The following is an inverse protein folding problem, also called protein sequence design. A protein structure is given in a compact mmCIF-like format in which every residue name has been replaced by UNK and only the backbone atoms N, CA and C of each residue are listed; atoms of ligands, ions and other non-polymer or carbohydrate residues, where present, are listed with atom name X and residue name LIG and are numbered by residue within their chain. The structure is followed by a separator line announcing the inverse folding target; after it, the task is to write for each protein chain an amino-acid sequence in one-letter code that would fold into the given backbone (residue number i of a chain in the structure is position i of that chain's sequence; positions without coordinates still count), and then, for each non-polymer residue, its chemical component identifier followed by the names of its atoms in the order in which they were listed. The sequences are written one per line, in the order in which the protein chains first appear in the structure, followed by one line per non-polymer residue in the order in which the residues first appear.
data_IF_607097544398
#
_entry.id   IF_607097544398
#
_cell.length_a   1.000
_cell.length_b   1.000
_cell.length_c   1.000
_cell.angle_alpha   90.00
_cell.angle_beta   90.00
_cell.angle_gamma   90.00
#
_symmetry.space_group_name_H-M   'P 1'
#
loop_
_entity.id
_entity.type
_entity.pdbx_description
1 polymer ?
#
# COMPACT_ATOMS: atom_id res chain seq x y z
N UNK A 1 17.67 -44.82 8.55
CA UNK A 1 18.45 -43.53 9.71
C UNK A 1 19.77 -44.45 10.44
N UNK A 2 20.37 -45.26 9.04
CA UNK A 2 21.19 -45.89 9.80
C UNK A 2 22.49 -46.41 8.69
N UNK A 3 23.84 -46.27 8.90
CA UNK A 3 24.71 -46.05 8.22
C UNK A 3 25.07 -48.18 7.54
N UNK A 4 24.94 -47.81 6.34
CA UNK A 4 25.28 -49.36 5.82
C UNK A 4 26.86 -49.75 5.39
N UNK A 5 27.73 -48.96 6.19
CA UNK A 5 28.84 -49.05 5.97
C UNK A 5 29.42 -50.41 6.98
N UNK A 6 30.30 -51.74 6.07
CA UNK A 6 30.95 -52.82 6.75
C UNK A 6 31.45 -52.57 8.13
N UNK A 7 32.13 -51.65 8.66
CA UNK A 7 32.68 -51.73 9.91
C UNK A 7 32.14 -50.41 11.11
N UNK A 8 31.08 -50.15 10.29
CA UNK A 8 30.01 -49.05 11.13
C UNK A 8 29.21 -49.28 12.16
N UNK A 9 29.16 -50.92 11.67
CA UNK A 9 28.19 -51.97 12.76
C UNK A 9 26.65 -51.25 12.95
N UNK A 10 25.91 -50.88 11.77
CA UNK A 10 24.83 -50.19 11.75
C UNK A 10 24.42 -48.82 12.80
N UNK A 11 25.53 -47.92 13.31
CA UNK A 11 25.20 -46.63 13.61
C UNK A 11 24.49 -46.15 12.87
N UNK A 12 23.39 -45.23 13.70
CA UNK A 12 22.46 -43.99 13.22
C UNK A 12 23.42 -42.97 12.89
N UNK A 13 22.55 -42.35 11.81
CA UNK A 13 22.93 -41.16 11.03
C UNK A 13 22.85 -40.04 12.30
N UNK A 14 24.32 -39.24 12.28
CA UNK A 14 23.97 -38.21 13.44
C UNK A 14 24.23 -36.92 12.59
N UNK A 15 25.00 -36.55 11.73
CA UNK A 15 25.15 -35.57 10.76
C UNK A 15 24.53 -35.67 9.69
N UNK A 16 24.92 -34.24 9.33
CA UNK A 16 24.38 -33.95 7.41
C UNK A 16 24.92 -33.14 6.55
N UNK A 17 26.01 -33.26 5.42
CA UNK A 17 26.85 -32.66 5.37
C UNK A 17 26.09 -32.34 3.65
N UNK A 18 26.21 -30.89 3.77
CA UNK A 18 26.22 -30.17 2.16
C UNK A 18 26.70 -30.76 1.40
N UNK A 19 27.31 -31.61 -0.05
CA UNK A 19 27.89 -32.24 -0.14
C UNK A 19 27.32 -32.41 -1.78
N UNK A 20 28.44 -33.12 -2.59
CA UNK A 20 27.84 -33.43 -3.64
C UNK A 20 27.82 -35.13 -4.32
N UNK A 21 28.29 -35.20 -2.92
CA UNK A 21 28.58 -36.84 -2.86
C UNK A 21 27.26 -37.40 -2.33
N UNK A 22 26.33 -38.61 -2.60
CA UNK A 22 25.41 -39.04 -2.01
C UNK A 22 25.90 -39.97 -0.45
N UNK A 23 26.64 -40.53 -0.90
CA UNK A 23 27.69 -41.56 0.27
C UNK A 23 28.25 -40.79 1.46
N UNK A 24 28.46 -39.45 1.32
CA UNK A 24 28.90 -38.10 2.20
C UNK A 24 28.03 -37.71 2.53
N UNK A 25 26.95 -37.52 1.98
CA UNK A 25 25.61 -36.76 2.97
C UNK A 25 25.07 -37.13 4.21
N UNK A 26 25.08 -38.00 4.37
CA UNK A 26 24.61 -38.19 6.26
C UNK A 26 26.03 -39.25 6.34
N UNK A 27 26.21 -38.72 8.07
CA UNK A 27 27.19 -39.72 8.61
C UNK A 27 27.29 -39.81 9.93
N UNK A 28 27.62 -41.11 10.18
CA UNK A 28 27.16 -41.70 11.58
C UNK A 28 28.80 -41.44 12.28
N UNK A 29 28.52 -41.40 14.01
CA UNK A 29 29.74 -41.33 14.39
C UNK A 29 30.84 -41.77 13.78
N UNK A 30 31.12 -42.94 13.27
CA UNK A 30 32.40 -43.63 12.76
C UNK A 30 32.98 -42.74 11.32
N UNK A 31 31.83 -42.27 10.69
CA UNK A 31 32.27 -41.86 9.25
C UNK A 31 32.49 -40.58 9.17
N UNK A 32 32.28 -39.53 10.71
CA UNK A 32 32.99 -38.22 10.93
C UNK A 32 34.11 -38.17 11.24
N UNK A 33 35.28 -39.05 12.00
CA UNK A 33 36.28 -38.52 11.88
C UNK A 33 37.27 -38.63 10.46
N UNK A 34 36.87 -39.63 9.42
CA UNK A 34 36.79 -39.72 8.29
C UNK A 34 36.91 -38.38 7.27
N UNK A 35 36.17 -37.61 7.34
CA UNK A 35 35.83 -36.18 6.79
C UNK A 35 36.30 -34.96 7.36
N UNK A 36 37.33 -34.16 6.82
CA UNK A 36 37.90 -33.20 7.74
C UNK A 36 36.99 -31.62 7.04
N UNK A 37 35.99 -31.61 6.61
CA UNK A 37 35.48 -30.78 5.93
C UNK A 37 33.79 -30.29 7.10
N UNK A 38 34.57 -30.26 8.27
CA UNK A 38 33.59 -29.92 9.80
C UNK A 38 32.92 -28.50 9.24
N UNK A 39 33.16 -27.45 8.83
CA UNK A 39 32.13 -26.46 8.45
C UNK A 39 31.02 -26.73 7.89
N UNK A 40 30.92 -27.77 7.22
CA UNK A 40 29.74 -27.99 6.39
C UNK A 40 28.97 -29.36 6.98
N UNK A 41 29.10 -29.82 8.14
CA UNK A 41 28.10 -30.96 8.92
C UNK A 41 27.53 -29.64 10.11
N UNK A 42 26.38 -30.51 9.71
CA UNK A 42 25.39 -30.27 10.87
C UNK A 42 24.56 -31.11 11.61
N UNK A 43 24.47 -30.94 12.81
CA UNK A 43 24.05 -31.91 13.41
C UNK A 43 22.13 -32.43 12.85
N UNK A 44 22.21 -33.47 13.05
CA UNK A 44 20.93 -34.08 11.98
C UNK A 44 19.80 -33.69 13.49
N UNK A 45 19.66 -33.85 14.54
CA UNK A 45 18.94 -33.35 15.70
C UNK A 45 18.18 -31.76 15.98
N UNK A 46 19.50 -30.53 15.41
CA UNK A 46 19.05 -29.54 15.12
C UNK A 46 18.66 -28.90 13.37
N UNK A 47 18.54 -30.01 13.12
CA UNK A 47 18.00 -29.55 11.61
C UNK A 47 16.57 -29.66 12.15
N UNK A 48 15.91 -30.82 12.55
CA UNK A 48 14.85 -31.41 13.18
C UNK A 48 13.78 -30.55 14.18
N UNK A 49 14.72 -30.24 14.73
CA UNK A 49 14.09 -29.37 16.53
C UNK A 49 14.76 -27.91 16.56
N UNK A 50 15.24 -27.34 15.63
CA UNK A 50 15.54 -25.82 15.91
C UNK A 50 15.67 -25.14 14.71
N UNK A 51 15.11 -24.10 15.20
CA UNK A 51 15.17 -22.90 14.12
C UNK A 51 16.02 -22.33 13.20
N UNK A 52 16.08 -21.79 12.16
CA UNK A 52 17.08 -22.25 11.20
C UNK A 52 17.98 -21.06 11.69
N UNK A 53 17.78 -20.17 12.63
CA UNK A 53 19.10 -19.19 13.03
C UNK A 53 20.18 -19.58 14.30
N UNK A 54 19.67 -20.98 15.03
CA UNK A 54 19.91 -21.88 15.56
C UNK A 54 21.00 -22.83 15.67
N UNK A 55 21.03 -23.13 14.96
CA UNK A 55 21.41 -24.43 14.13
C UNK A 55 23.13 -24.30 13.14
N UNK A 56 24.01 -24.58 14.49
CA UNK A 56 25.36 -24.43 14.00
C UNK A 56 25.87 -24.85 12.63
N UNK A 57 26.90 -23.96 12.19
CA UNK A 57 27.54 -24.71 10.41
C UNK A 57 26.27 -24.37 9.83
N UNK A 58 24.95 -23.40 10.20
CA UNK A 58 24.37 -23.13 9.00
C UNK A 58 23.71 -21.48 8.85
N UNK A 59 24.42 -20.96 7.53
CA UNK A 59 24.75 -21.73 6.42
C UNK A 59 25.87 -22.36 6.13
N UNK A 60 26.23 -23.24 5.18
CA UNK A 60 28.18 -24.15 5.70
C UNK A 60 29.06 -22.84 4.80
N UNK A 61 28.74 -21.97 5.65
CA UNK A 61 29.91 -20.97 4.68
C UNK A 61 31.47 -21.34 5.07
N UNK A 62 32.19 -21.16 4.25
CA UNK A 62 34.09 -21.30 4.28
C UNK A 62 34.26 -20.24 5.58
N UNK A 63 33.66 -19.28 6.30
CA UNK A 63 34.12 -18.34 6.76
C UNK A 63 32.99 -18.59 8.25
N UNK A 64 33.58 -18.89 9.16
CA UNK A 64 32.70 -19.06 10.12
C UNK A 64 32.28 -17.96 11.17
N UNK A 65 32.98 -16.71 10.89
CA UNK A 65 32.50 -15.29 11.60
C UNK A 65 31.56 -14.95 10.90
N UNK A 66 31.28 -15.27 9.75
CA UNK A 66 30.01 -14.52 8.54
C UNK A 66 29.27 -15.65 9.23
N UNK A 67 29.23 -17.08 9.40
CA UNK A 67 28.13 -17.77 9.46
C UNK A 67 26.86 -17.31 10.84
N UNK A 68 28.33 -16.78 12.05
CA UNK A 68 27.49 -16.28 13.01
C UNK A 68 26.74 -15.31 13.03
N UNK A 69 27.17 -14.08 11.78
CA UNK A 69 26.18 -12.89 11.62
C UNK A 69 25.52 -13.01 10.97
N UNK A 70 25.01 -14.07 9.80
CA UNK A 70 24.60 -14.67 8.71
C UNK A 70 22.99 -14.98 10.02
N UNK A 71 23.33 -15.74 11.17
CA UNK A 71 22.28 -16.20 11.61
C UNK A 71 21.80 -15.36 12.78
N UNK A 72 22.47 -14.60 13.18
CA UNK A 72 21.95 -13.27 14.11
C UNK A 72 21.00 -12.40 13.30
N UNK A 73 21.24 -12.25 11.97
CA UNK A 73 20.40 -11.78 11.30
C UNK A 73 19.35 -11.93 10.18
N UNK A 74 19.35 -13.64 10.17
CA UNK A 74 17.99 -14.63 10.57
C UNK A 74 17.22 -14.52 11.78
N UNK A 75 17.49 -14.33 12.64
CA UNK A 75 17.23 -14.50 13.84
C UNK A 75 16.15 -13.11 13.91
N UNK A 76 17.25 -11.88 13.83
CA UNK A 76 16.89 -10.28 13.60
C UNK A 76 15.66 -9.70 12.67
N UNK A 77 15.72 -10.92 11.70
CA UNK A 77 14.56 -10.51 10.66
C UNK A 77 13.64 -11.55 10.54
N UNK A 78 13.30 -12.33 11.80
CA UNK A 78 11.72 -12.33 11.86
C UNK A 78 10.80 -11.67 12.07
N UNK A 79 9.30 -12.12 11.46
CA UNK A 79 8.19 -11.28 11.73
C UNK A 79 8.41 -10.42 13.27
N UNK A 80 8.49 -11.07 14.08
CA UNK A 80 8.41 -10.51 15.88
C UNK A 80 9.38 -9.56 15.81
N UNK A 81 10.71 -9.61 15.08
CA UNK A 81 11.45 -9.01 15.47
C UNK A 81 11.83 -7.74 14.80
N UNK A 82 11.37 -8.00 13.51
CA UNK A 82 10.93 -6.83 12.47
C UNK A 82 9.50 -5.68 13.13
N UNK A 83 8.58 -6.55 13.40
CA UNK A 83 7.22 -5.82 14.30
C UNK A 83 7.53 -5.11 15.66
N UNK A 84 8.32 -5.56 16.64
CA UNK A 84 9.51 -4.90 17.64
C UNK A 84 10.04 -3.63 16.93
N UNK A 85 10.97 -4.10 16.26
CA UNK A 85 11.69 -3.09 15.74
C UNK A 85 10.84 -1.76 15.29
N UNK A 86 9.91 -1.91 14.14
CA UNK A 86 9.15 -0.99 13.69
C UNK A 86 8.24 -0.14 14.97
N UNK A 87 7.70 -1.18 15.89
CA UNK A 87 7.34 -0.57 17.15
C UNK A 87 8.40 0.54 18.37
N UNK A 88 9.34 0.09 18.26
CA UNK A 88 10.12 0.80 18.87
C UNK A 88 10.70 2.07 18.07
N UNK A 89 10.81 2.40 16.63
CA UNK A 89 11.44 3.52 15.81
C UNK A 89 9.75 4.54 16.05
N UNK A 90 8.34 3.51 16.08
CA UNK A 90 7.46 4.55 16.61
C UNK A 90 7.43 5.65 17.33
N UNK A 91 7.47 4.63 19.00
CA UNK A 91 7.74 5.24 20.02
C UNK A 91 8.50 6.00 20.08
N UNK A 92 10.06 6.20 19.62
CA UNK A 92 11.05 7.32 19.49
C UNK A 92 10.13 8.52 18.77
N UNK A 93 9.91 8.44 17.63
CA UNK A 93 9.32 9.28 17.05
C UNK A 93 8.46 9.64 17.83
N UNK A 94 6.95 9.09 18.57
CA UNK A 94 6.37 9.88 19.20
C UNK A 94 6.97 10.53 20.55
N UNK A 95 7.68 9.79 21.25
CA UNK A 95 8.03 10.61 22.47
C UNK A 95 8.96 12.04 22.11
N UNK A 96 9.62 12.04 20.89
CA UNK A 96 10.23 13.27 20.72
C UNK A 96 9.44 14.12 20.36
N UNK A 97 8.18 14.04 19.61
CA UNK A 97 6.93 15.06 19.31
C UNK A 97 6.97 15.45 20.57
N UNK A 98 6.48 14.50 21.53
CA UNK A 98 5.56 14.62 22.46
C UNK A 98 6.57 15.87 23.71
N UNK A 99 7.86 15.53 23.34
CA UNK A 99 8.99 16.54 24.81
C UNK A 99 8.68 17.68 23.65
N UNK A 100 9.24 18.12 22.36
CA UNK A 100 8.98 19.00 22.13
C UNK A 100 7.54 20.22 22.02
N UNK A 101 6.29 19.00 21.98
CA UNK A 101 5.20 19.71 22.43
C UNK A 101 4.78 20.25 23.57
N UNK A 102 5.15 20.13 24.64
CA UNK A 102 5.35 19.84 26.06
C UNK A 102 6.41 21.39 26.04
N UNK A 103 7.76 21.64 25.43
CA UNK A 103 8.63 23.03 25.12
C UNK A 103 7.30 23.75 24.78
N UNK A 104 6.85 23.51 23.75
CA UNK A 104 6.04 24.51 22.93
C UNK A 104 5.15 25.37 24.20
N UNK A 105 4.58 23.97 24.77
CA UNK A 105 3.24 24.37 25.62
C UNK A 105 4.01 25.18 26.81
N UNK A 106 5.32 25.16 27.59
CA UNK A 106 5.83 26.29 28.15
C UNK A 106 6.25 27.09 27.76
N UNK A 107 6.50 27.75 26.69
CA UNK A 107 6.83 29.01 26.11
C UNK A 107 6.03 29.92 25.62
N UNK A 108 4.86 29.21 25.38
CA UNK A 108 3.26 29.66 25.53
C UNK A 108 2.95 30.28 26.42
N UNK A 109 3.13 29.54 27.68
CA UNK A 109 2.82 30.03 29.15
C UNK A 109 3.87 31.34 29.49
N UNK A 110 5.27 31.29 29.09
CA UNK A 110 6.17 32.64 29.03
C UNK A 110 5.77 33.62 28.55
N UNK A 111 5.18 33.57 27.38
CA UNK A 111 5.36 34.75 26.13
C UNK A 111 3.58 35.49 26.75
N UNK A 112 3.10 34.44 27.43
CA UNK A 112 1.00 35.03 27.57
C UNK A 112 1.68 35.90 29.33
N UNK A 113 2.59 35.17 29.90
CA UNK A 113 3.04 35.65 31.29
C UNK A 113 4.02 37.66 31.18
N UNK A 114 4.58 37.30 30.05
CA UNK A 114 5.20 38.31 29.60
C UNK A 114 4.13 40.00 28.73
N UNK A 115 2.84 38.95 28.57
CA UNK A 115 2.12 40.46 28.00
C UNK A 115 1.15 40.43 28.99
N UNK A 116 1.19 39.79 30.10
CA UNK A 116 0.12 40.20 31.24
C UNK A 116 1.15 41.41 31.95
N UNK A 117 2.73 41.06 31.89
CA UNK A 117 3.03 42.45 33.09
C UNK A 117 3.17 43.53 32.00
N UNK A 118 3.25 43.56 30.93
CA UNK A 118 3.03 44.42 30.11
C UNK A 118 2.10 45.18 29.82
N UNK A 119 0.93 44.69 29.88
CA UNK A 119 -0.59 44.97 29.98
C UNK A 119 -0.97 45.47 31.27
N UNK A 120 -0.06 45.97 32.45
CA UNK A 120 -0.73 46.50 33.46
C UNK A 120 -1.26 48.05 33.36
N UNK A 121 -2.50 48.41 33.52
CA UNK A 121 -2.59 49.36 33.27
C UNK A 121 -3.07 49.93 34.50
N UNK A 122 -2.49 51.52 34.51
CA UNK A 122 -3.38 52.08 35.71
C UNK A 122 -4.89 52.88 35.27
N UNK A 123 -6.04 53.06 36.14
CA UNK A 123 -6.67 53.29 35.33
C UNK A 123 -6.87 54.91 35.46
N UNK A 124 -6.67 55.48 34.67
CA UNK A 124 -7.07 56.84 34.39
C UNK A 124 -8.56 57.43 34.10
N UNK A 125 -9.49 56.75 34.22
CA UNK A 125 -10.94 57.37 33.99
C UNK A 125 -11.42 58.54 34.82
N UNK A 126 -10.70 58.41 35.71
CA UNK A 126 -11.11 59.42 36.62
C UNK A 126 -10.34 60.70 36.77
N UNK A 127 -9.55 60.68 35.58
CA UNK A 127 -8.53 61.74 35.01
C UNK A 127 -9.49 63.53 35.20
N UNK A 128 -10.21 62.92 34.00
CA UNK A 128 -10.94 64.02 34.18
C UNK A 128 -12.53 64.02 33.91
N UNK A 129 -13.16 63.44 35.44
CA UNK A 129 -14.17 63.69 36.00
C UNK A 129 -14.73 64.83 36.06
N UNK A 130 -16.41 64.77 35.94
CA UNK A 130 -16.73 65.85 35.70
C UNK A 130 -17.92 66.04 36.26
N UNK A 131 -18.59 65.09 37.21
CA UNK A 131 -19.21 65.01 38.44
C UNK A 131 -19.34 66.24 39.36
N UNK A 132 -18.59 66.45 40.05
CA UNK A 132 -18.54 67.77 40.62
C UNK A 132 -19.08 68.79 39.82
N UNK A 133 -18.96 68.85 38.37
CA UNK A 133 -19.23 70.10 37.74
C UNK A 133 -20.91 70.21 37.65
N UNK A 134 -21.29 68.84 37.35
CA UNK A 134 -22.94 67.99 37.13
C UNK A 134 -23.41 67.99 39.03
N UNK A 135 -23.25 67.98 40.03
CA UNK A 135 -23.69 68.52 41.04
C UNK A 135 -22.83 69.84 41.10
N UNK A 136 -22.41 70.55 40.56
CA UNK A 136 -22.57 71.75 41.09
C UNK A 136 -23.87 72.61 40.44
N UNK A 137 -23.85 72.18 38.93
CA UNK A 137 -24.76 72.78 38.16
C UNK A 137 -26.26 72.49 38.04
N UNK A 138 -26.39 71.10 39.40
CA UNK A 138 -27.54 70.72 39.46
C UNK A 138 -28.44 71.92 40.94
N UNK A 139 -27.23 71.65 41.99
CA UNK A 139 -27.08 72.54 43.01
C UNK A 139 -28.03 73.87 42.55
N UNK A 140 -26.84 74.67 41.15
CA UNK A 140 -27.59 75.94 41.19
C UNK A 140 -29.28 75.94 40.45
N UNK A 141 -29.36 74.94 39.94
CA UNK A 141 -30.70 75.00 39.19
C UNK A 141 -31.86 74.27 40.39
N UNK A 142 -31.18 74.59 41.32
CA UNK A 142 -32.00 74.00 42.57
C UNK A 142 -32.19 75.59 43.52
N UNK A 143 -31.70 76.38 42.99
CA UNK A 143 -31.15 77.70 43.89
C UNK A 143 -30.49 77.40 45.61
N UNK A 144 -29.72 76.16 45.50
CA UNK A 144 -28.99 75.69 46.75
C UNK A 144 -27.49 76.77 46.88
N UNK A 145 -27.33 76.83 45.56
CA UNK A 145 -25.96 78.10 45.38
C UNK A 145 -26.35 78.99 44.07
N UNK A 146 -25.64 79.82 44.50
CA UNK A 146 -25.40 81.49 43.54
C UNK A 146 -24.57 81.26 42.59
N UNK A 147 -24.45 82.40 41.54
CA UNK A 147 -23.98 82.26 40.67
C UNK A 147 -22.87 82.63 40.44
N UNK A 148 -21.95 83.45 41.99
CA UNK A 148 -20.77 83.37 42.32
C UNK A 148 -20.61 82.45 42.69
N UNK A 149 -20.55 81.89 43.42
CA UNK A 149 -20.89 80.35 43.95
C UNK A 149 -20.37 79.07 43.28
N UNK A 150 -20.85 78.96 41.96
CA UNK A 150 -20.63 78.45 40.64
C UNK A 150 -19.91 78.80 40.31
N UNK A 151 -19.29 80.00 39.78
CA UNK A 151 -18.14 80.24 39.33
C UNK A 151 -17.31 80.10 39.63
N UNK A 152 -16.69 80.04 41.26
CA UNK A 152 -15.93 79.85 41.82
C UNK A 152 -15.60 78.04 42.05
N UNK A 153 -16.60 77.11 41.92
CA UNK A 153 -16.43 75.78 41.66
C UNK A 153 -15.62 75.58 40.39
N UNK A 154 -16.42 76.25 39.41
CA UNK A 154 -16.07 76.32 38.14
C UNK A 154 -14.71 76.63 37.67
N UNK A 155 -14.03 77.65 38.56
CA UNK A 155 -12.24 77.90 38.19
C UNK A 155 -11.57 77.24 38.34
N UNK A 156 -12.27 76.24 39.96
CA UNK A 156 -11.44 75.15 40.44
C UNK A 156 -11.33 74.10 39.53
N UNK A 157 -12.44 74.05 39.25
CA UNK A 157 -12.37 72.40 38.19
C UNK A 157 -11.68 72.75 36.71
N UNK A 158 -11.88 74.45 36.04
CA UNK A 158 -11.19 74.52 35.24
C UNK A 158 -9.64 74.15 35.29
N UNK A 159 -9.13 74.72 36.85
CA UNK A 159 -7.71 74.58 36.78
C UNK A 159 -7.19 72.92 36.99
N UNK A 160 -7.64 72.25 37.40
CA UNK A 160 -8.03 71.11 37.69
C UNK A 160 -7.70 69.92 36.24
N UNK A 161 -8.75 70.82 35.10
CA UNK A 161 -8.95 70.59 33.56
C UNK A 161 -7.87 70.78 32.59
N UNK A 162 -7.22 71.77 33.27
CA UNK A 162 -6.36 72.57 32.12
C UNK A 162 -5.12 72.01 32.45
N UNK A 163 -4.95 70.77 33.74
CA UNK A 163 -2.95 70.18 34.37
C UNK A 163 -2.57 69.40 32.99
N UNK A 164 -1.85 70.02 32.49
CA UNK A 164 -1.10 69.54 31.33
C UNK A 164 -0.35 68.33 31.98
N UNK A 165 -0.25 67.78 33.26
CA UNK A 165 0.18 66.58 33.67
C UNK A 165 -0.75 65.69 33.21
N UNK A 166 -1.74 65.29 33.37
CA UNK A 166 -3.19 64.70 32.92
C UNK A 166 -3.09 64.38 32.02
N UNK A 167 -3.30 65.42 30.94
CA UNK A 167 -2.92 64.88 29.19
C UNK A 167 -1.88 63.85 28.84
N UNK A 168 -0.76 64.64 29.52
CA UNK A 168 0.55 63.66 29.44
C UNK A 168 0.24 62.47 29.41
N UNK A 169 -0.20 62.01 31.03
CA UNK A 169 -0.10 60.65 30.92
C UNK A 169 -1.73 59.80 30.59
N UNK A 170 -2.55 60.64 29.75
CA UNK A 170 -3.69 59.58 29.17
C UNK A 170 -2.72 59.79 27.55
N UNK A 171 -1.71 60.45 26.93
CA UNK A 171 -1.47 60.34 25.97
C UNK A 171 -0.43 59.14 26.12
N UNK A 172 0.29 59.18 27.18
CA UNK A 172 1.17 57.95 27.15
C UNK A 172 0.74 56.56 27.49
N UNK A 173 -0.60 56.86 27.95
CA UNK A 173 -1.74 55.88 28.45
C UNK A 173 -1.88 54.82 26.96
N UNK A 174 -2.18 56.20 25.90
CA UNK A 174 -2.67 55.24 24.35
C UNK A 174 -1.98 54.80 23.73
N UNK A 175 -0.49 55.32 24.12
CA UNK A 175 0.89 55.10 23.48
C UNK A 175 0.97 53.64 23.83
N UNK A 176 1.32 53.40 24.92
CA UNK A 176 1.39 51.98 25.75
C UNK A 176 0.48 50.94 25.14
N UNK A 177 -0.49 51.28 24.89
CA UNK A 177 -1.43 50.39 24.33
C UNK A 177 -1.28 50.33 23.22
N UNK A 178 -1.18 51.20 22.15
CA UNK A 178 -0.50 50.96 20.53
C UNK A 178 0.96 50.30 20.49
N UNK A 179 1.84 50.24 21.54
CA UNK A 179 3.01 49.61 21.53
C UNK A 179 2.74 48.40 21.73
N UNK A 180 1.46 48.23 22.91
CA UNK A 180 1.36 47.09 23.01
C UNK A 180 0.96 45.76 21.90
N UNK A 181 -0.18 46.73 21.28
CA UNK A 181 -0.24 45.63 19.76
C UNK A 181 0.33 45.94 19.26
N UNK A 182 1.22 46.95 18.83
CA UNK A 182 2.39 46.57 17.63
C UNK A 182 3.75 45.27 18.07
N UNK A 183 3.82 44.84 19.11
CA UNK A 183 4.71 43.75 19.84
C UNK A 183 3.43 42.54 19.67
N UNK A 184 2.41 42.46 19.87
CA UNK A 184 1.29 41.53 19.60
C UNK A 184 1.48 41.20 18.12
N UNK A 185 1.40 42.06 16.96
CA UNK A 185 1.60 41.98 15.51
C UNK A 185 3.03 41.38 15.35
N UNK A 186 3.98 41.71 15.59
CA UNK A 186 5.51 41.26 15.39
C UNK A 186 5.49 40.26 15.63
N UNK A 187 5.11 39.40 16.98
CA UNK A 187 5.08 38.23 17.55
C UNK A 187 3.91 37.13 16.56
N UNK A 188 3.27 37.98 16.11
CA UNK A 188 2.50 36.65 15.65
C UNK A 188 3.22 36.72 14.02
N UNK A 189 3.84 37.87 13.15
CA UNK A 189 4.33 37.39 11.89
C UNK A 189 5.59 36.56 12.55
N UNK A 190 6.49 36.61 13.38
CA UNK A 190 7.36 36.18 13.98
C UNK A 190 7.17 34.58 13.91
N UNK A 191 5.78 34.10 14.98
CA UNK A 191 5.45 32.88 15.05
C UNK A 191 4.94 32.11 13.65
N UNK A 192 4.40 32.78 13.27
CA UNK A 192 4.06 32.54 11.51
C UNK A 192 5.58 31.96 10.87
N UNK A 193 6.27 32.53 10.65
CA UNK A 193 7.62 32.56 10.05
C UNK A 193 8.49 31.19 10.60
N UNK A 194 8.33 31.48 11.60
CA UNK A 194 9.55 30.10 12.65
C UNK A 194 8.30 28.76 12.37
N UNK A 195 6.98 28.76 12.39
CA UNK A 195 6.00 27.36 12.58
C UNK A 195 6.49 27.47 10.87
N UNK A 196 6.03 27.96 9.84
CA UNK A 196 6.71 27.61 8.35
C UNK A 196 8.08 27.01 8.42
N UNK A 197 9.42 27.62 8.62
CA UNK A 197 10.65 27.24 9.18
C UNK A 197 10.64 25.50 9.56
N UNK A 198 9.85 25.37 10.60
CA UNK A 198 9.97 24.31 11.10
C UNK A 198 9.43 22.87 10.97
N UNK A 199 8.35 23.12 9.66
CA UNK A 199 7.77 22.27 8.56
C UNK A 199 8.24 21.99 7.33
N UNK A 200 9.00 22.70 7.11
CA UNK A 200 9.49 22.80 5.87
C UNK A 200 11.01 22.16 6.39
N UNK A 201 11.64 22.09 7.24
CA UNK A 201 12.56 21.26 7.87
C UNK A 201 12.83 19.86 8.29
N UNK A 202 11.09 19.47 8.78
CA UNK A 202 11.33 17.99 9.15
C UNK A 202 11.46 16.95 7.96
N UNK A 203 12.17 16.44 7.36
CA UNK A 203 11.61 15.93 6.42
C UNK A 203 13.42 14.98 6.34
N UNK A 204 12.69 13.03 6.40
CA UNK A 204 13.89 12.09 6.61
C UNK A 204 14.17 11.70 4.89
N UNK A 205 15.56 12.36 5.12
CA UNK A 205 16.14 11.85 3.47
C UNK A 205 16.47 10.38 3.68
N UNK A 206 15.59 9.84 2.94
CA UNK A 206 15.15 8.42 2.48
C UNK A 206 16.19 7.84 1.57
N UNK A 207 16.61 8.26 0.70
CA UNK A 207 17.40 7.78 -0.58
C UNK A 207 18.07 6.86 -0.14
N UNK A 208 19.18 7.23 0.78
CA UNK A 208 19.90 5.70 1.03
C UNK A 208 19.36 4.65 1.22
N UNK A 209 18.36 4.61 2.60
CA UNK A 209 17.19 3.65 2.41
C UNK A 209 16.74 3.25 1.44
N UNK A 210 16.21 3.63 0.54
CA UNK A 210 15.95 3.11 -0.96
C UNK A 210 16.47 2.84 -2.03
N UNK A 211 17.76 3.30 -1.60
CA UNK A 211 19.06 2.36 -2.52
C UNK A 211 19.32 1.04 -2.03
N UNK A 212 19.53 0.98 -0.76
CA UNK A 212 19.41 -0.38 0.15
C UNK A 212 18.45 -1.05 -0.35
N UNK A 213 16.72 -0.86 0.13
CA UNK A 213 15.86 -1.63 -0.38
C UNK A 213 15.92 -2.41 -1.84
N UNK A 214 16.11 -1.19 -2.90
CA UNK A 214 16.38 -1.37 -4.27
C UNK A 214 17.43 -2.58 -4.63
N UNK A 215 18.39 -2.39 -3.93
CA UNK A 215 19.41 -3.81 -3.53
C UNK A 215 19.42 -4.70 -3.30
N UNK A 216 18.37 -5.02 -2.78
CA UNK A 216 17.71 -5.85 -1.66
C UNK A 216 17.06 -6.61 -2.88
N UNK A 217 16.36 -5.62 -2.97
CA UNK A 217 14.86 -6.60 -3.91
C UNK A 217 15.75 -6.70 -5.60
N UNK A 218 16.85 -6.17 -6.20
CA UNK A 218 17.65 -6.84 -7.39
C UNK A 218 18.19 -8.11 -7.19
N UNK A 219 18.63 -7.94 -5.35
CA UNK A 219 19.45 -9.20 -5.26
C UNK A 219 18.59 -10.32 -5.48
N UNK A 220 17.33 -10.20 -4.63
CA UNK A 220 16.17 -11.48 -4.67
C UNK A 220 15.82 -11.56 -6.01
N UNK A 221 15.70 -10.77 -6.65
CA UNK A 221 15.15 -10.93 -8.16
C UNK A 221 16.20 -12.01 -9.15
N UNK A 222 17.34 -11.47 -9.14
CA UNK A 222 18.92 -12.15 -9.26
C UNK A 222 18.59 -14.04 -8.87
N UNK A 223 18.56 -13.86 -7.75
CA UNK A 223 18.62 -15.28 -6.72
C UNK A 223 17.15 -15.69 -7.80
N UNK A 224 15.66 -15.44 -7.38
CA UNK A 224 15.04 -15.92 -8.10
C UNK A 224 14.76 -16.20 -9.72
N UNK A 225 15.55 -15.50 -9.84
CA UNK A 225 15.89 -15.68 -12.15
C UNK A 225 16.56 -17.18 -11.90
N UNK A 226 18.31 -16.75 -11.35
CA UNK A 226 18.84 -18.17 -10.86
C UNK A 226 18.24 -19.32 -10.72
N UNK A 227 16.93 -19.32 -9.63
CA UNK A 227 15.71 -20.19 -9.08
C UNK A 227 14.78 -21.14 -10.70
N UNK A 228 14.51 -20.17 -11.13
CA UNK A 228 13.38 -20.32 -12.28
C UNK A 228 14.56 -20.83 -13.56
N UNK A 229 15.84 -20.37 -13.46
CA UNK A 229 16.80 -21.34 -14.51
C UNK A 229 17.25 -22.77 -14.03
N UNK A 230 17.39 -22.37 -12.87
CA UNK A 230 18.17 -24.30 -12.48
C UNK A 230 16.75 -25.42 -12.56
N UNK A 231 15.31 -25.26 -12.21
CA UNK A 231 14.51 -25.15 -11.87
C UNK A 231 13.40 -25.62 -13.70
N UNK A 232 13.78 -24.82 -14.87
CA UNK A 232 13.99 -24.72 -16.30
C UNK A 232 14.62 -25.71 -17.01
N UNK A 233 16.20 -25.60 -16.12
CA UNK A 233 16.55 -27.02 -16.90
C UNK A 233 16.13 -28.16 -16.31
N UNK A 234 15.57 -28.41 -15.17
CA UNK A 234 15.28 -29.89 -14.69
C UNK A 234 13.87 -30.12 -15.02
N UNK A 235 12.91 -28.62 -15.82
CA UNK A 235 11.76 -28.96 -16.39
C UNK A 235 11.92 -29.01 -17.56
N UNK A 236 12.75 -28.95 -18.51
CA UNK A 236 13.09 -28.93 -19.84
C UNK A 236 14.00 -30.55 -19.98
N UNK A 237 13.88 -31.43 -19.27
CA UNK A 237 14.23 -32.53 -18.94
C UNK A 237 12.88 -33.19 -18.23
N UNK A 238 12.02 -32.72 -18.25
CA UNK A 238 10.66 -33.49 -17.66
C UNK A 238 9.33 -32.41 -18.45
N UNK A 239 9.72 -31.51 -19.02
CA UNK A 239 8.07 -31.05 -19.92
C UNK A 239 7.75 -31.86 -20.83
N UNK A 240 6.64 -32.67 -20.46
CA UNK A 240 5.55 -32.45 -21.04
C UNK A 240 4.90 -31.36 -21.06
N UNK A 241 4.90 -30.52 -21.63
CA UNK A 241 4.20 -29.08 -21.44
C UNK A 241 2.87 -29.73 -21.41
N UNK A 242 1.91 -30.09 -20.99
CA UNK A 242 0.65 -30.33 -21.06
C UNK A 242 0.06 -28.82 -21.74
N UNK A 243 -0.24 -28.89 -22.99
CA UNK A 243 -0.70 -28.37 -23.85
C UNK A 243 -2.23 -27.93 -24.13
N UNK A 244 -2.50 -27.28 -22.81
CA UNK A 244 -3.99 -26.91 -23.16
C UNK A 244 -4.49 -26.54 -23.61
N UNK A 245 -5.36 -26.88 -24.44
CA UNK A 245 -6.03 -25.99 -25.85
C UNK A 245 -6.99 -25.30 -25.04
N UNK A 246 -7.19 -24.12 -26.31
CA UNK A 246 -8.52 -23.32 -26.34
C UNK A 246 -9.30 -23.55 -27.57
N UNK A 247 -11.02 -23.74 -26.93
CA UNK A 247 -11.93 -23.57 -27.92
C UNK A 247 -12.85 -22.64 -27.97
N UNK A 248 -13.56 -21.99 -29.16
CA UNK A 248 -14.41 -21.25 -29.20
C UNK A 248 -15.80 -21.71 -28.84
N UNK A 249 -16.70 -21.54 -27.96
CA UNK A 249 -17.75 -21.74 -27.45
C UNK A 249 -18.87 -21.76 -28.47
N UNK A 250 -19.86 -22.83 -28.50
CA UNK A 250 -20.72 -23.32 -29.68
C UNK A 250 -22.00 -23.24 -29.59
N UNK A 251 -21.98 -21.67 -29.35
CA UNK A 251 -23.13 -20.99 -29.11
C UNK A 251 -23.90 -19.97 -30.16
N UNK A 252 -25.04 -20.14 -30.29
CA UNK A 252 -25.76 -19.11 -31.43
C UNK A 252 -25.33 -17.62 -31.27
N UNK A 253 -25.37 -16.90 -30.33
CA UNK A 253 -24.82 -15.61 -30.06
C UNK A 253 -23.30 -15.64 -29.90
N UNK A 254 -22.65 -16.55 -29.60
CA UNK A 254 -20.97 -16.31 -29.57
C UNK A 254 -20.74 -15.79 -31.24
N UNK A 255 -19.43 -14.50 -30.83
CA UNK A 255 -19.31 -13.72 -32.11
C UNK A 255 -18.41 -15.06 -32.45
N UNK A 256 -17.76 -16.22 -32.87
CA UNK A 256 -17.09 -16.93 -33.38
C UNK A 256 -15.97 -16.55 -34.54
N UNK A 257 -16.19 -16.22 -35.11
CA UNK A 257 -15.77 -15.80 -36.63
C UNK A 257 -15.18 -14.17 -35.84
N UNK A 258 -15.44 -13.48 -34.70
CA UNK A 258 -14.63 -12.74 -34.53
C UNK A 258 -13.17 -12.93 -33.65
N UNK A 259 -13.14 -14.47 -33.06
CA UNK A 259 -12.18 -15.06 -32.20
C UNK A 259 -11.39 -15.49 -32.77
N UNK A 260 -9.97 -15.33 -32.63
CA UNK A 260 -8.96 -16.12 -33.02
C UNK A 260 -8.46 -16.73 -32.08
N UNK A 261 -8.25 -17.87 -32.48
CA UNK A 261 -6.69 -18.75 -31.22
C UNK A 261 -5.52 -19.09 -32.38
N UNK A 262 -4.91 -18.40 -31.68
CA UNK A 262 -3.30 -19.07 -32.75
C UNK A 262 -2.34 -19.41 -31.85
N UNK A 263 -1.12 -19.72 -32.29
CA UNK A 263 -0.02 -19.96 -31.75
C UNK A 263 -0.12 -21.78 -30.70
N UNK A 264 -1.43 -22.10 -31.07
CA UNK A 264 -1.51 -23.83 -30.46
C UNK A 264 -2.55 -23.25 -29.02
N UNK A 265 -3.05 -22.03 -29.48
CA UNK A 265 -3.89 -21.95 -27.96
C UNK A 265 -2.76 -20.74 -27.39
N UNK A 266 -1.82 -20.36 -27.81
CA UNK A 266 -1.10 -19.57 -26.43
C UNK A 266 -1.61 -17.68 -27.03
N UNK A 267 -2.22 -17.54 -27.84
CA UNK A 267 -3.04 -16.28 -28.27
C UNK A 267 -4.28 -16.53 -29.02
N UNK A 268 -5.57 -15.67 -28.00
CA UNK A 268 -6.81 -15.61 -27.73
C UNK A 268 -6.86 -14.18 -28.74
N UNK A 269 -7.57 -13.83 -29.64
CA UNK A 269 -7.62 -12.24 -30.15
C UNK A 269 -8.76 -12.57 -30.50
N UNK A 270 -9.78 -10.48 -29.85
CA UNK A 270 -10.93 -10.82 -29.80
C UNK A 270 -11.28 -9.71 -30.91
N UNK A 271 -11.85 -9.52 -31.85
CA UNK A 271 -11.82 -8.71 -33.41
C UNK A 271 -12.84 -7.41 -32.41
N UNK A 272 -12.67 -6.36 -33.05
CA UNK A 272 -13.57 -5.14 -32.44
C UNK A 272 -15.51 -5.23 -33.81
N UNK A 273 -15.41 -5.87 -35.24
CA UNK A 273 -16.28 -5.55 -35.49
C UNK A 273 -17.52 -5.64 -34.98
N UNK A 274 -18.48 -6.54 -33.53
CA UNK A 274 -19.51 -6.16 -33.12
C UNK A 274 -19.14 -5.34 -31.84
N UNK A 275 -20.03 -4.52 -31.25
CA UNK A 275 -20.13 -4.30 -29.75
C UNK A 275 -21.21 -4.77 -29.28
N UNK A 276 -21.40 -5.19 -27.79
CA UNK A 276 -22.26 -5.41 -27.11
C UNK A 276 -23.27 -7.05 -27.42
N UNK A 277 -21.67 -7.75 -27.65
CA UNK A 277 -22.01 -8.88 -28.37
C UNK A 277 -20.87 -10.11 -27.22
N UNK A 278 -21.84 -10.84 -27.03
CA UNK A 278 -21.20 -12.25 -26.15
C UNK A 278 -19.77 -13.02 -26.68
N UNK A 279 -18.31 -12.83 -26.88
CA UNK A 279 -17.62 -13.71 -27.11
C UNK A 279 -16.36 -14.81 -25.99
N UNK A 280 -16.82 -15.92 -26.32
CA UNK A 280 -16.23 -16.55 -25.40
C UNK A 280 -15.87 -17.73 -25.48
N UNK A 281 -14.49 -18.45 -24.73
CA UNK A 281 -13.60 -19.39 -25.46
C UNK A 281 -13.40 -20.34 -24.08
N UNK A 282 -13.55 -21.34 -23.96
CA UNK A 282 -12.95 -22.14 -22.81
C UNK A 282 -11.65 -23.30 -22.83
N UNK A 283 -11.33 -23.63 -22.45
CA UNK A 283 -9.95 -24.49 -22.18
C UNK A 283 -10.42 -26.29 -22.72
N UNK A 284 -9.92 -27.01 -22.95
CA UNK A 284 -10.14 -28.09 -22.78
C UNK A 284 -10.59 -28.38 -21.40
N UNK A 285 -11.10 -30.15 -21.16
CA UNK A 285 -11.51 -31.10 -20.05
C UNK A 285 -9.88 -31.06 -18.97
N UNK A 286 -9.97 -30.55 -18.00
CA UNK A 286 -8.85 -30.21 -16.76
C UNK A 286 -9.70 -31.07 -15.74
N UNK A 287 -8.78 -32.16 -15.33
CA UNK A 287 -9.02 -32.83 -14.01
C UNK A 287 -9.26 -32.33 -12.53
N UNK A 288 -10.04 -32.32 -12.12
CA UNK A 288 -10.62 -32.16 -10.58
C UNK A 288 -9.89 -32.57 -10.14
N UNK A 289 -8.93 -32.86 -9.79
CA UNK A 289 -7.79 -33.82 -9.04
C UNK A 289 -6.30 -32.94 -9.10
N UNK A 290 -6.21 -32.04 -10.21
CA UNK A 290 -4.79 -31.23 -9.99
C UNK A 290 -5.41 -29.66 -9.44
N UNK A 291 -4.56 -29.17 -8.99
CA UNK A 291 -4.45 -27.75 -9.36
C UNK A 291 -3.90 -27.12 -10.66
N UNK A 292 -4.58 -25.89 -10.99
CA UNK A 292 -3.69 -25.48 -12.27
C UNK A 292 -3.57 -24.13 -12.12
N UNK A 293 -2.57 -24.11 -13.13
CA UNK A 293 -2.25 -22.38 -12.82
C UNK A 293 -2.09 -21.50 -14.05
N UNK A 294 -2.90 -21.03 -14.66
CA UNK A 294 -2.72 -19.74 -16.10
C UNK A 294 -1.73 -18.58 -15.71
N UNK A 295 -0.99 -18.34 -16.34
CA UNK A 295 -0.20 -17.06 -16.24
C UNK A 295 -0.67 -16.41 -17.95
N UNK A 296 -1.40 -15.28 -17.58
CA UNK A 296 -2.15 -14.66 -18.95
C UNK A 296 -1.76 -13.41 -19.06
N UNK A 297 -1.09 -12.75 -19.75
CA UNK A 297 -1.01 -11.39 -20.61
C UNK A 297 -2.03 -11.00 -21.16
N UNK A 298 -2.68 -9.74 -20.69
CA UNK A 298 -4.30 -9.00 -21.63
C UNK A 298 -3.33 -7.74 -22.02
N UNK A 299 -4.21 -7.77 -23.49
CA UNK A 299 -3.11 -5.98 -24.24
C UNK A 299 -4.87 -5.86 -24.59
N UNK A 300 -5.60 -4.62 -24.04
CA UNK A 300 -6.99 -3.72 -24.68
C UNK A 300 -6.23 -2.83 -25.23
N UNK A 301 -6.06 -3.26 -26.38
CA UNK A 301 -5.51 -2.11 -27.94
C UNK A 301 -5.50 -0.56 -27.82
N UNK A 302 -5.93 -0.11 -26.92
CA UNK A 302 -6.54 1.05 -26.95
C UNK A 302 -5.93 2.32 -26.75
N UNK A 303 -4.73 2.35 -26.53
CA UNK A 303 -3.44 3.74 -25.90
C UNK A 303 -3.30 4.42 -27.52
N UNK A 304 -2.75 2.93 -28.31
CA UNK A 304 -1.81 3.04 -29.36
C UNK A 304 -3.36 3.78 -30.63
N UNK A 305 -4.32 3.51 -30.56
CA UNK A 305 -5.40 4.29 -31.77
C UNK A 305 -5.67 5.77 -31.27
N UNK A 306 -6.08 5.64 -29.73
CA UNK A 306 -6.06 7.56 -29.51
C UNK A 306 -5.11 7.98 -29.80
N UNK A 307 -3.72 7.60 -29.45
CA UNK A 307 -2.45 8.99 -29.23
C UNK A 307 -2.53 9.17 -31.00
N UNK A 308 -2.61 8.05 -31.67
CA UNK A 308 -2.59 7.93 -33.25
C UNK A 308 -3.62 9.09 -33.84
N UNK A 309 -4.74 9.41 -33.43
CA UNK A 309 -6.03 9.85 -33.82
C UNK A 309 -5.68 11.33 -34.10
N UNK A 310 -4.86 12.03 -32.52
CA UNK A 310 -5.32 13.19 -32.19
C UNK A 310 -4.03 13.97 -31.80
N UNK A 311 -2.63 13.54 -32.26
CA UNK A 311 -1.30 14.02 -32.54
C UNK A 311 -0.86 14.73 -31.38
N UNK A 312 -1.25 14.12 -30.10
CA UNK A 312 -1.33 15.06 -28.85
C UNK A 312 -0.10 14.59 -27.94
N UNK A 313 1.29 15.06 -28.35
CA UNK A 313 2.34 14.60 -27.25
C UNK A 313 2.07 14.46 -25.94
N UNK A 314 0.82 15.34 -25.29
CA UNK A 314 0.63 15.40 -23.75
C UNK A 314 -0.60 15.21 -23.64
N UNK A 315 -1.16 14.12 -23.28
CA UNK A 315 -2.47 13.63 -22.45
C UNK A 315 -2.35 14.08 -21.24
N UNK A 316 -2.68 14.80 -19.84
CA UNK A 316 -2.65 15.19 -18.84
C UNK A 316 -3.41 13.97 -18.05
N UNK A 317 -2.63 13.28 -16.71
CA UNK A 317 -2.89 12.27 -16.12
C UNK A 317 -4.63 12.68 -15.39
N UNK A 318 -5.30 13.72 -15.63
CA UNK A 318 -6.81 13.56 -15.74
C UNK A 318 -7.78 13.48 -16.70
N UNK A 319 -7.49 13.90 -17.99
CA UNK A 319 -7.69 12.77 -18.98
C UNK A 319 -7.68 11.41 -19.64
N UNK A 320 -6.40 11.12 -19.16
CA UNK A 320 -5.74 9.65 -19.19
C UNK A 320 -7.14 8.88 -18.55
N UNK A 321 -7.20 10.11 -17.01
CA UNK A 321 -7.76 8.70 -15.56
C UNK A 321 -9.72 9.17 -16.12
N UNK A 322 -9.85 9.64 -17.16
CA UNK A 322 -11.34 10.32 -17.83
C UNK A 322 -11.70 9.22 -19.12
N UNK A 323 -10.56 9.01 -19.81
CA UNK A 323 -10.29 7.85 -20.82
C UNK A 323 -10.24 6.32 -20.34
N UNK A 324 -9.46 6.36 -19.14
CA UNK A 324 -9.95 5.17 -18.36
C UNK A 324 -10.57 4.79 -18.07
N UNK A 325 -11.53 5.81 -17.57
CA UNK A 325 -12.80 5.48 -17.02
C UNK A 325 -14.25 5.25 -17.78
N UNK A 326 -14.07 5.46 -18.87
CA UNK A 326 -15.16 5.42 -20.08
C UNK A 326 -14.84 3.81 -20.94
N UNK A 327 -13.83 2.96 -20.26
CA UNK A 327 -13.71 1.66 -20.90
C UNK A 327 -14.42 1.01 -20.66
N UNK A 328 -15.65 0.17 -21.24
CA UNK A 328 -16.40 -0.35 -20.69
C UNK A 328 -15.69 -1.43 -21.72
N UNK A 329 -15.11 -2.99 -21.25
CA UNK A 329 -14.84 -4.06 -21.37
C UNK A 329 -14.94 -4.91 -20.48
N UNK A 330 -16.08 -5.90 -20.67
CA UNK A 330 -16.37 -6.89 -19.55
C UNK A 330 -15.49 -8.00 -19.56
N UNK A 331 -14.68 -8.26 -18.76
CA UNK A 331 -14.29 -9.66 -19.17
C UNK A 331 -14.07 -10.57 -17.16
N UNK A 332 -13.97 -11.50 -17.85
CA UNK A 332 -14.92 -12.39 -16.54
C UNK A 332 -14.47 -13.81 -16.98
N UNK A 333 -13.72 -14.80 -15.92
CA UNK A 333 -13.19 -16.34 -16.04
C UNK A 333 -14.36 -16.89 -15.04
N UNK A 334 -14.68 -18.39 -15.56
CA UNK A 334 -15.67 -18.96 -15.23
C UNK A 334 -14.67 -19.94 -14.94
N UNK A 335 -15.37 -20.70 -14.22
CA UNK A 335 -15.22 -22.46 -13.96
C UNK A 335 -16.37 -22.67 -14.21
N UNK A 336 -16.63 -23.80 -15.59
CA UNK A 336 -17.44 -24.50 -16.46
C UNK A 336 -17.07 -26.09 -15.54
N UNK A 337 -18.20 -27.00 -16.05
CA UNK A 337 -18.73 -28.15 -15.97
C UNK A 337 -18.33 -28.31 -17.50
N UNK A 338 -17.81 -30.01 -17.74
CA UNK A 338 -17.28 -30.32 -19.27
C UNK A 338 -19.14 -30.66 -20.10
N UNK A 339 -19.64 -31.05 -19.06
CA UNK A 339 -21.01 -30.94 -19.44
C UNK A 339 -22.14 -29.36 -19.55
N UNK A 340 -21.57 -28.47 -19.17
CA UNK A 340 -22.05 -26.97 -19.35
C UNK A 340 -21.58 -26.55 -20.07
N UNK A 341 -20.55 -26.73 -20.90
CA UNK A 341 -19.35 -26.28 -21.62
C UNK A 341 -20.19 -24.75 -23.10
N UNK A 342 -21.22 -25.53 -23.47
CA UNK A 342 -21.97 -24.96 -24.02
C UNK A 342 -23.37 -24.09 -23.88
N UNK A 343 -23.29 -24.16 -22.54
CA UNK A 343 -24.23 -23.59 -21.39
C UNK A 343 -24.05 -22.06 -21.78
N UNK A 344 -24.90 -21.10 -20.92
CA UNK A 344 -24.94 -19.73 -20.46
C UNK A 344 -24.04 -19.86 -19.34
N UNK A 345 -23.20 -19.06 -19.16
CA UNK A 345 -22.36 -19.44 -18.41
C UNK A 345 -22.99 -18.40 -16.87
N UNK A 346 -24.22 -17.32 -16.79
CA UNK A 346 -24.18 -16.13 -16.13
C UNK A 346 -24.97 -17.51 -14.34
N UNK A 347 -24.39 -16.55 -13.78
CA UNK A 347 -24.56 -17.68 -12.60
C UNK A 347 -23.84 -18.80 -11.90
N UNK A 348 -22.65 -18.65 -12.88
CA UNK A 348 -21.80 -20.03 -12.80
C UNK A 348 -20.13 -19.26 -11.92
N UNK A 349 -19.70 -19.92 -11.54
CA UNK A 349 -18.63 -19.85 -10.61
C UNK A 349 -17.46 -18.65 -11.24
N UNK A 350 -17.18 -17.71 -10.82
CA UNK A 350 -16.48 -16.54 -11.89
C UNK A 350 -16.10 -15.83 -10.98
N UNK A 351 -14.93 -14.83 -11.55
CA UNK A 351 -14.34 -13.86 -11.09
C UNK A 351 -14.39 -12.45 -12.23
N UNK A 352 -15.18 -11.67 -12.60
CA UNK A 352 -15.11 -10.41 -13.12
C UNK A 352 -14.21 -9.37 -12.82
N UNK A 353 -12.89 -9.27 -13.89
CA UNK A 353 -12.44 -8.24 -13.74
C UNK A 353 -12.98 -6.59 -14.18
N UNK A 354 -13.56 -6.45 -14.83
CA UNK A 354 -14.04 -5.19 -15.28
C UNK A 354 -15.46 -5.54 -15.40
N UNK A 355 -16.73 -5.05 -14.76
CA UNK A 355 -17.72 -4.36 -15.30
C UNK A 355 -18.01 -3.39 -15.69
N UNK A 356 -19.50 -3.00 -15.61
CA UNK A 356 -20.02 -2.22 -16.29
C UNK A 356 -19.71 -0.73 -15.96
N UNK A 357 -19.39 -1.05 -14.59
CA UNK A 357 -19.56 0.67 -13.61
C UNK A 357 -18.05 0.36 -13.34
N UNK A 358 -17.11 -0.02 -13.64
CA UNK A 358 -15.82 -0.52 -13.63
C UNK A 358 -15.41 -0.82 -12.03
N UNK A 359 -16.28 -2.26 -11.44
CA UNK A 359 -16.16 -2.77 -10.57
C UNK A 359 -15.14 -3.86 -10.87
N UNK A 360 -14.73 -4.62 -9.93
CA UNK A 360 -14.47 -6.02 -10.25
C UNK A 360 -14.83 -7.21 -9.05
N UNK A 361 -15.37 -8.49 -9.18
CA UNK A 361 -15.19 -9.28 -7.86
C UNK A 361 -15.54 -10.76 -8.28
N UNK A 362 -15.91 -11.27 -7.18
CA UNK A 362 -16.16 -12.96 -7.32
C UNK A 362 -17.40 -12.80 -7.21
N UNK A 363 -18.01 -13.59 -8.66
CA UNK A 363 -19.41 -14.33 -8.41
C UNK A 363 -20.18 -15.74 -8.43
N UNK A 364 -21.11 -16.07 -7.28
CA UNK A 364 -21.65 -17.36 -6.99
C UNK A 364 -23.13 -16.32 -7.64
N UNK A 365 -24.15 -17.63 -7.56
CA UNK A 365 -25.57 -17.39 -7.57
C UNK A 365 -26.45 -16.24 -7.11
N UNK A 366 -27.37 -15.78 -7.83
CA UNK A 366 -27.74 -14.63 -7.44
C UNK A 366 -27.32 -13.19 -6.92
N UNK A 367 -25.89 -12.62 -7.50
CA UNK A 367 -25.59 -11.21 -7.75
C UNK A 367 -25.07 -10.74 -6.49
N UNK A 368 -24.64 -11.77 -5.21
CA UNK A 368 -24.34 -11.38 -4.01
C UNK A 368 -22.66 -11.43 -4.56
N UNK A 369 -22.35 -9.91 -4.20
CA UNK A 369 -20.85 -9.66 -4.18
C UNK A 369 -20.31 -9.85 -2.89
N UNK A 370 -19.60 -11.32 -3.06
CA UNK A 370 -18.56 -11.39 -1.63
C UNK A 370 -17.25 -10.43 -1.02
N UNK A 371 -17.27 -9.72 -2.42
CA UNK A 371 -15.80 -8.60 -2.18
C UNK A 371 -16.24 -7.38 -3.68
N UNK A 372 -16.71 -6.26 -3.07
CA UNK A 372 -16.53 -5.25 -4.07
C UNK A 372 -14.89 -4.29 -3.80
N UNK A 373 -14.05 -4.94 -4.86
CA UNK A 373 -13.16 -4.05 -4.62
C UNK A 373 -12.82 -2.92 -6.31
N UNK A 374 -13.04 -1.04 -6.36
CA UNK A 374 -12.45 -0.96 -7.63
C UNK A 374 -11.30 -1.27 -7.75
N UNK A 375 -11.08 -1.52 -9.43
CA UNK A 375 -10.30 -1.96 -9.83
C UNK A 375 -8.95 -0.96 -9.77
N UNK A 376 -8.23 -1.49 -9.18
CA UNK A 376 -6.90 -0.82 -9.21
C UNK A 376 -6.62 0.40 -10.78
N UNK A 377 -6.36 1.82 -10.48
CA UNK A 377 -6.36 2.80 -11.78
C UNK A 377 -5.49 3.02 -12.89
N UNK A 378 -4.61 1.46 -12.56
CA UNK A 378 -3.17 1.37 -12.82
C UNK A 378 -2.92 0.13 -14.18
N UNK A 379 -4.10 -0.29 -14.39
CA UNK A 379 -3.87 -1.29 -15.49
C UNK A 379 -3.36 -0.89 -16.47
N UNK A 380 -1.50 -0.63 -16.66
CA UNK A 380 -0.91 -0.52 -17.65
C UNK A 380 -0.70 -1.75 -18.99
N UNK A 381 -1.72 -1.20 -19.61
CA UNK A 381 -1.30 -2.15 -21.23
C UNK A 381 0.01 -2.84 -21.61
N UNK A 382 0.05 -3.87 -21.86
CA UNK A 382 1.25 -4.57 -21.90
C UNK A 382 1.84 -4.86 -20.56
N UNK A 383 1.84 -4.25 -19.17
CA UNK A 383 2.43 -4.78 -18.08
C UNK A 383 1.54 -5.41 -17.32
N UNK A 384 0.64 -5.65 -17.48
CA UNK A 384 -0.34 -6.81 -16.34
C UNK A 384 -0.03 -7.80 -16.55
N UNK A 385 0.49 -9.01 -16.06
CA UNK A 385 -0.05 -10.07 -15.87
C UNK A 385 -0.73 -10.87 -14.92
N UNK A 386 -2.18 -11.61 -15.66
CA UNK A 386 -2.47 -12.28 -14.29
C UNK A 386 -2.05 -14.03 -14.27
N UNK A 387 -2.07 -14.22 -13.07
CA UNK A 387 -2.43 -15.27 -12.39
C UNK A 387 -3.60 -16.24 -12.06
N UNK A 388 -3.91 -16.97 -12.89
CA UNK A 388 -5.25 -17.22 -12.29
C UNK A 388 -5.02 -18.84 -11.15
N UNK A 389 -5.18 -19.28 -10.64
CA UNK A 389 -5.37 -20.55 -9.50
C UNK A 389 -6.51 -21.70 -9.48
N UNK A 390 -6.85 -22.28 -10.22
CA UNK A 390 -7.97 -23.23 -9.97
C UNK A 390 -7.54 -24.21 -9.20
N UNK A 391 -8.28 -24.68 -7.77
CA UNK A 391 -8.18 -25.45 -7.09
C UNK A 391 -9.13 -26.08 -6.58
N UNK A 392 -9.64 -27.00 -7.25
CA UNK A 392 -11.23 -27.69 -7.22
C UNK A 392 -11.56 -28.34 -5.95
N UNK A 393 -10.50 -29.14 -5.62
CA UNK A 393 -10.85 -29.97 -4.19
C UNK A 393 -10.63 -28.97 -2.99
N UNK A 394 -9.74 -27.96 -2.94
CA UNK A 394 -10.15 -26.98 -2.28
C UNK A 394 -11.53 -25.75 -2.51
N UNK A 395 -11.98 -25.95 -3.49
CA UNK A 395 -13.16 -24.84 -3.45
C UNK A 395 -12.27 -23.71 -4.11
N UNK A 396 -11.27 -23.45 -4.46
CA UNK A 396 -10.78 -22.37 -5.19
C UNK A 396 -10.58 -22.02 -6.55
N UNK A 397 -10.82 -20.56 -6.73
CA UNK A 397 -10.66 -20.01 -7.82
C UNK A 397 -10.12 -18.48 -7.31
N UNK A 398 -8.75 -18.28 -7.69
CA UNK A 398 -8.15 -17.23 -7.64
C UNK A 398 -7.35 -16.41 -8.48
N UNK A 399 -7.60 -15.52 -8.82
CA UNK A 399 -6.95 -14.44 -9.97
C UNK A 399 -5.80 -13.49 -9.04
N UNK A 400 -4.82 -12.86 -9.43
CA UNK A 400 -4.06 -12.17 -9.01
C UNK A 400 -3.07 -11.61 -9.66
N UNK A 401 -2.13 -10.54 -9.64
CA UNK A 401 -1.14 -9.89 -10.07
C UNK A 401 0.10 -10.39 -10.08
N UNK A 402 1.27 -10.20 -11.06
CA UNK A 402 2.36 -10.37 -10.64
C UNK A 402 3.14 -10.18 -8.88
N UNK A 403 2.67 -9.05 -8.78
CA UNK A 403 2.92 -8.27 -7.42
C UNK A 403 2.06 -8.37 -6.61
N UNK A 404 0.69 -9.51 -6.69
CA UNK A 404 -0.38 -9.33 -5.56
C UNK A 404 -0.72 -7.82 -5.25
N UNK A 405 -0.99 -7.25 -6.07
CA UNK A 405 -1.38 -5.45 -5.54
C UNK A 405 -2.89 -6.26 -6.09
N UNK A 406 -3.33 -6.76 -7.21
CA UNK A 406 -4.85 -7.37 -6.63
C UNK A 406 -4.48 -8.65 -6.93
N UNK A 407 -6.05 -9.46 -6.15
CA UNK A 407 -5.63 -10.68 -5.41
C UNK A 407 -7.47 -10.69 -5.73
N UNK A 408 -8.24 -11.53 -6.18
CA UNK A 408 -9.62 -11.48 -5.75
C UNK A 408 -9.60 -13.25 -5.75
N UNK A 409 -10.41 -13.81 -4.71
CA UNK A 409 -10.89 -15.35 -4.63
C UNK A 409 -12.03 -15.55 -4.73
N UNK A 410 -12.59 -16.26 -5.58
CA UNK A 410 -13.59 -17.06 -5.52
C UNK A 410 -14.24 -18.84 -4.87
N UNK A 411 -15.00 -18.80 -3.99
CA UNK A 411 -14.97 -20.26 -3.46
C UNK A 411 -15.49 -21.00 -4.54
N UNK A 412 -15.60 -22.38 -4.72
CA UNK A 412 -16.32 -22.84 -6.20
C UNK A 412 -16.99 -23.98 -5.50
N UNK A 413 -18.68 -23.00 -5.75
CA UNK A 413 -19.67 -23.89 -5.88
C UNK A 413 -19.90 -25.12 -6.55
N UNK A 414 -19.37 -26.72 -6.17
CA UNK A 414 -19.10 -27.34 -6.86
C UNK A 414 -20.51 -28.41 -7.34
N UNK A 415 -21.46 -28.18 -6.46
CA UNK A 415 -22.73 -28.26 -6.89
C UNK A 415 -23.12 -27.75 -8.16
N UNK A 416 -23.03 -26.94 -8.72
CA UNK A 416 -23.15 -26.13 -9.98
C UNK A 416 -22.03 -26.52 -11.42
N UNK A 417 -21.40 -27.61 -11.31
CA UNK A 417 -20.57 -27.98 -11.85
C UNK A 417 -20.69 -29.74 -12.55
N UNK A 418 -21.37 -29.40 -13.40
CA UNK A 418 -22.17 -30.74 -13.95
C UNK A 418 -20.69 -31.28 -15.20
N UNK A 419 -20.67 -32.40 -14.81
CA UNK A 419 -20.15 -33.63 -15.70
C UNK A 419 -18.35 -33.87 -15.02
N UNK A 420 -17.47 -34.61 -15.74
CA UNK A 420 -16.33 -35.60 -15.28
C UNK A 420 -15.32 -34.58 -14.73
N UNK A 421 -15.57 -33.25 -15.86
CA UNK A 421 -14.12 -32.37 -15.94
C UNK A 421 -14.75 -30.84 -15.97
N UNK A 422 -13.73 -30.09 -15.05
CA UNK A 422 -14.16 -28.73 -15.32
C UNK A 422 -12.95 -27.87 -16.49
N UNK A 423 -13.69 -26.68 -16.71
CA UNK A 423 -12.75 -25.84 -17.82
C UNK A 423 -13.02 -24.95 -17.06
N UNK A 424 -11.62 -23.90 -17.74
CA UNK A 424 -11.33 -22.72 -17.79
C UNK A 424 -12.72 -22.22 -18.72
N UNK A 425 -13.17 -21.34 -18.27
CA UNK A 425 -14.18 -20.51 -19.07
C UNK A 425 -13.76 -18.91 -19.56
N UNK A 426 -13.69 -18.66 -20.49
CA UNK A 426 -13.27 -16.97 -20.52
C UNK A 426 -14.18 -16.13 -21.20
N UNK A 427 -14.95 -15.01 -20.65
CA UNK A 427 -15.90 -14.22 -21.00
C UNK A 427 -15.63 -13.13 -21.57
N UNK A 428 -16.25 -12.54 -22.58
CA UNK A 428 -15.81 -10.89 -23.03
C UNK A 428 -17.06 -10.33 -23.35
N UNK A 429 -17.22 -9.52 -23.37
CA UNK A 429 -18.57 -8.42 -23.97
C UNK A 429 -17.96 -7.17 -23.93
N UNK A 430 -17.60 -6.41 -25.32
CA UNK A 430 -17.26 -5.74 -26.15
C UNK A 430 -18.16 -4.00 -25.54
N UNK A 431 -18.05 -3.43 -24.73
CA UNK A 431 -19.04 -2.15 -25.15
C UNK A 431 -18.79 -1.25 -26.87
N UNK A 432 -17.07 -1.00 -26.33
CA UNK A 432 -16.44 -0.18 -27.40
C UNK A 432 -15.80 -1.32 -28.47
N UNK A 433 -15.68 -0.68 -29.58
CA UNK A 433 -15.00 -1.06 -30.66
C UNK A 433 -13.39 -0.94 -30.69
N UNK A 434 -12.95 -1.70 -29.84
CA UNK A 434 -11.75 -2.45 -29.24
C UNK A 434 -11.27 -3.16 -29.10
N UNK A 435 -9.85 -4.10 -29.98
CA UNK A 435 -9.44 -4.87 -29.85
C UNK A 435 -8.76 -6.13 -28.70
N UNK A 436 -8.84 -6.78 -27.91
CA UNK A 436 -8.11 -7.26 -27.03
C UNK A 436 -7.55 -8.72 -27.41
N UNK A 437 -6.04 -8.84 -26.95
CA UNK A 437 -5.67 -9.72 -26.77
C UNK A 437 -4.90 -10.78 -25.52
N UNK A 438 -4.94 -12.01 -25.52
CA UNK A 438 -4.68 -12.71 -24.27
C UNK A 438 -3.52 -13.55 -24.80
N UNK A 439 -2.39 -13.61 -24.02
CA UNK A 439 -1.21 -13.94 -24.57
C UNK A 439 -1.34 -15.58 -23.04
N UNK A 440 -1.36 -16.36 -23.58
CA UNK A 440 -1.02 -17.29 -22.48
C UNK A 440 0.19 -17.78 -22.11
N UNK A 441 1.21 -17.39 -21.35
CA UNK A 441 2.56 -16.94 -21.23
C UNK A 441 3.33 -18.17 -20.77
N UNK A 442 2.45 -19.12 -19.45
CA UNK A 442 2.39 -19.91 -19.02
C UNK A 442 1.00 -20.99 -18.39
N UNK A 443 1.56 -22.22 -18.50
CA UNK A 443 0.04 -22.98 -18.06
C UNK A 443 1.06 -24.33 -17.39
N UNK A 444 0.80 -24.63 -15.88
CA UNK A 444 1.04 -25.70 -15.43
C UNK A 444 -0.14 -26.28 -14.45
N UNK A 445 0.19 -27.54 -13.99
CA UNK A 445 -0.72 -28.46 -13.08
C UNK A 445 0.08 -29.30 -12.09
N UNK A 446 -0.04 -28.96 -10.83
CA UNK A 446 0.03 -29.82 -9.44
C UNK A 446 -0.44 -30.97 -9.19
#
# INVERSE_FOLDING_TARGET
MICTKKDHYHQQFVYFKFTDKIEEMLQCFSCNPEDSQFNKKISIDQILKFPISKIQNFPPLRDQSQDKQIRQIIENSSKEKIQDFKEHVKIQIEQFYKEKIQMLIQSKKDVLTQFEQMMEFTDVSELYNIDDLRKSLNQFQNNEIDLEQLFKMQLQIKKEMENEQKSKIMLLMNKKQQEVQNQLNMFNQYLEENVKNLIKGISINSQYLQNIQKNIEDGLNKINQQKLKSTQKNIQQQKNQQQIQFYKLNQAFNKKDEIQIKNNGRTIEIDDKTIRQIKQVHTEGLDKNKIYHFKIKINFHQLQQYQQQQNVQQIDQQQLDILQQKQQQYLAFYIIGSDDKDSYWEGLNSICLNYFDGFCGAFQQECEFVERIKMPRNWKQDETTLNITINYQQQILEIYDDKKKLSMKNIIDQDHINGEQIMLGIFFFQYDKQKIDLNIIDIYAE
#
